data_IF_139808738761
#
_entry.id   IF_139808738761
#
_cell.length_a   1.000
_cell.length_b   1.000
_cell.length_c   1.000
_cell.angle_alpha   90.00
_cell.angle_beta   90.00
_cell.angle_gamma   90.00
#
_symmetry.space_group_name_H-M   'P 1'
#
loop_
_entity.id
_entity.type
_entity.pdbx_description
1 polymer ?
#
# COMPACT_ATOMS: atom_id res chain seq x y z
N UNK A 1 -24.07 -5.30 -53.72
CA UNK A 1 -23.89 -6.26 -52.33
C UNK A 1 -24.70 -5.42 -51.71
N UNK A 2 -25.98 -5.85 -51.42
CA UNK A 2 -26.47 -7.26 -50.28
C UNK A 2 -26.15 -6.79 -48.98
N UNK A 3 -27.56 -6.08 -48.31
CA UNK A 3 -27.73 -6.22 -46.75
C UNK A 3 -28.00 -7.47 -46.45
N UNK A 4 -27.82 -7.53 -44.98
CA UNK A 4 -27.86 -8.60 -44.41
C UNK A 4 -28.18 -8.28 -42.55
N UNK A 5 -29.32 -7.97 -42.02
CA UNK A 5 -29.36 -7.82 -40.92
C UNK A 5 -29.35 -9.57 -39.69
N UNK A 6 -29.43 -9.39 -38.81
CA UNK A 6 -29.95 -10.89 -38.05
C UNK A 6 -29.24 -11.97 -38.28
N UNK A 7 -28.62 -12.24 -36.72
CA UNK A 7 -29.35 -12.89 -35.99
C UNK A 7 -28.17 -13.06 -34.41
N UNK A 8 -29.04 -12.27 -33.19
CA UNK A 8 -28.50 -13.87 -32.64
C UNK A 8 -29.74 -14.63 -32.17
N UNK A 9 -29.67 -16.26 -31.65
CA UNK A 9 -29.89 -16.38 -30.30
C UNK A 9 -28.61 -17.09 -29.46
N UNK A 10 -28.36 -16.82 -28.33
CA UNK A 10 -28.84 -17.87 -27.46
C UNK A 10 -27.78 -19.56 -26.92
N UNK A 11 -26.71 -19.03 -26.36
CA UNK A 11 -27.14 -20.63 -25.38
C UNK A 11 -25.72 -20.43 -24.21
N UNK A 12 -26.36 -19.89 -23.23
CA UNK A 12 -26.34 -20.70 -21.95
C UNK A 12 -25.45 -21.92 -21.91
N UNK A 13 -23.88 -21.80 -20.82
CA UNK A 13 -24.16 -22.41 -19.77
C UNK A 13 -23.55 -21.58 -18.58
N UNK A 14 -24.69 -21.79 -17.65
CA UNK A 14 -24.06 -21.42 -16.00
C UNK A 14 -23.54 -22.53 -15.87
N UNK A 15 -21.92 -22.23 -15.92
CA UNK A 15 -21.02 -22.97 -14.51
C UNK A 15 -20.67 -21.93 -13.52
N UNK A 16 -21.77 -21.77 -12.62
CA UNK A 16 -22.14 -21.96 -11.06
C UNK A 16 -20.86 -22.97 -10.79
N UNK A 17 -19.62 -22.53 -10.68
CA UNK A 17 -18.81 -23.55 -9.41
C UNK A 17 -19.35 -22.24 -8.57
N UNK A 18 -20.28 -23.14 -7.04
CA UNK A 18 -20.34 -22.54 -6.18
C UNK A 18 -19.00 -23.93 -6.05
N UNK A 19 -17.84 -22.63 -5.63
CA UNK A 19 -16.62 -23.63 -5.42
C UNK A 19 -17.31 -23.34 -3.31
N UNK A 20 -17.26 -24.56 -2.88
CA UNK A 20 -17.68 -24.08 -1.52
C UNK A 20 -16.74 -23.81 -0.78
N UNK A 21 -16.96 -22.51 -0.39
CA UNK A 21 -15.81 -21.54 0.66
C UNK A 21 -15.75 -22.27 1.69
N UNK A 22 -14.39 -23.28 1.77
CA UNK A 22 -14.22 -23.63 3.49
C UNK A 22 -14.41 -22.88 4.38
N UNK A 23 -14.93 -22.88 5.16
CA UNK A 23 -15.05 -21.66 7.00
C UNK A 23 -13.66 -21.24 6.35
N UNK A 24 -14.03 -19.82 6.32
CA UNK A 24 -12.81 -18.96 6.69
C UNK A 24 -12.44 -19.00 8.44
N UNK A 25 -10.89 -19.29 8.53
CA UNK A 25 -10.52 -19.58 10.10
C UNK A 25 -10.93 -17.75 10.72
N UNK A 26 -11.53 -18.04 12.12
CA UNK A 26 -12.03 -16.92 12.78
C UNK A 26 -10.45 -16.01 12.93
N UNK A 27 -11.09 -14.82 11.67
CA UNK A 27 -9.70 -14.22 12.36
C UNK A 27 -9.80 -13.84 13.41
N UNK A 28 -8.57 -13.81 14.63
CA UNK A 28 -7.99 -13.74 15.63
C UNK A 28 -8.42 -12.25 15.59
N UNK A 29 -8.93 -11.61 16.51
CA UNK A 29 -8.84 -10.31 16.89
C UNK A 29 -7.57 -9.71 17.02
N UNK A 30 -8.09 -8.60 16.07
CA UNK A 30 -6.97 -7.86 15.77
C UNK A 30 -6.36 -6.85 17.10
N UNK A 31 -5.75 -6.96 17.95
CA UNK A 31 -4.89 -6.47 18.77
C UNK A 31 -4.70 -5.26 18.18
N UNK A 32 -4.65 -4.17 18.58
CA UNK A 32 -3.80 -2.50 18.11
C UNK A 32 -2.40 -2.87 17.57
N UNK A 33 -1.76 -3.51 17.92
CA UNK A 33 -0.41 -4.53 17.19
C UNK A 33 -0.67 -4.35 15.61
N UNK A 34 -1.49 -5.55 15.43
CA UNK A 34 -2.03 -5.98 14.07
C UNK A 34 -2.52 -5.18 13.31
N UNK A 35 -3.32 -4.07 13.84
CA UNK A 35 -4.22 -3.36 13.55
C UNK A 35 -3.90 -2.02 12.27
N UNK A 36 -3.91 -2.50 10.51
CA UNK A 36 -3.59 -1.91 9.90
C UNK A 36 -3.63 -0.49 9.49
N UNK A 37 -2.85 0.18 9.55
CA UNK A 37 -2.99 1.98 9.54
C UNK A 37 -2.53 2.27 8.67
N UNK A 38 -3.54 2.81 7.30
CA UNK A 38 -2.58 3.44 5.92
C UNK A 38 -3.05 4.99 6.35
N UNK A 39 -1.79 5.65 6.42
CA UNK A 39 -1.42 7.29 6.51
C UNK A 39 -1.12 7.63 4.68
N UNK A 40 -1.21 9.05 4.68
CA UNK A 40 -0.66 9.68 2.99
C UNK A 40 0.66 10.38 3.22
N UNK A 41 1.61 9.81 2.80
CA UNK A 41 2.67 10.33 2.42
C UNK A 41 3.17 11.55 1.20
N UNK A 42 3.87 12.32 1.63
CA UNK A 42 4.45 13.22 0.29
C UNK A 42 5.66 12.62 -0.16
N UNK A 43 5.71 12.29 -1.18
CA UNK A 43 6.89 11.74 -2.18
C UNK A 43 7.83 13.08 -2.37
N UNK A 44 7.14 13.76 -3.04
CA UNK A 44 7.90 15.07 -4.10
C UNK A 44 6.83 16.00 -4.12
N UNK A 45 7.04 16.90 -3.30
CA UNK A 45 6.24 18.39 -3.01
C UNK A 45 4.96 17.84 -2.49
N UNK A 46 3.80 18.69 -2.62
CA UNK A 46 2.34 18.73 -1.98
C UNK A 46 1.36 18.00 -2.83
N UNK A 47 2.20 17.78 -4.28
CA UNK A 47 0.69 17.35 -4.92
C UNK A 47 1.34 15.90 -5.61
N UNK A 48 2.10 15.38 -5.63
CA UNK A 48 2.46 13.73 -5.18
C UNK A 48 2.50 13.03 -3.88
N UNK A 49 1.51 12.76 -3.42
CA UNK A 49 1.31 12.10 -2.81
C UNK A 49 0.19 10.38 -2.61
N UNK A 50 1.26 9.47 -2.01
CA UNK A 50 1.12 8.21 -2.05
C UNK A 50 0.73 7.94 -0.61
N UNK A 51 -0.59 7.08 -0.55
CA UNK A 51 -1.03 6.23 0.39
C UNK A 51 -0.33 5.02 0.85
N UNK A 52 0.15 5.11 2.46
CA UNK A 52 0.94 3.85 2.47
C UNK A 52 0.25 3.07 3.57
N UNK A 53 0.00 1.80 3.73
CA UNK A 53 -0.89 0.96 4.65
C UNK A 53 0.39 0.00 5.41
N UNK A 54 0.49 -0.11 6.76
CA UNK A 54 1.30 -1.08 7.58
C UNK A 54 0.93 -1.33 8.77
N UNK A 55 0.97 -1.96 9.79
CA UNK A 55 1.01 -2.05 11.10
C UNK A 55 1.52 -0.74 12.25
N UNK A 56 0.96 -0.87 13.60
CA UNK A 56 1.56 0.43 14.03
C UNK A 56 2.98 0.03 14.16
N UNK A 57 3.52 -1.31 14.83
CA UNK A 57 4.72 -1.98 15.05
C UNK A 57 5.19 -1.31 13.54
N UNK A 58 5.49 -1.52 12.21
CA UNK A 58 5.92 -0.96 11.00
C UNK A 58 6.03 0.58 10.81
N UNK A 59 4.99 1.59 11.68
CA UNK A 59 5.18 2.86 11.10
C UNK A 59 6.02 2.99 12.50
N UNK A 60 6.34 2.05 13.43
CA UNK A 60 7.17 2.84 14.65
C UNK A 60 8.52 2.69 14.57
N UNK A 61 8.45 1.72 13.50
CA UNK A 61 10.32 0.67 12.94
C UNK A 61 10.79 1.96 11.65
N UNK A 62 9.93 2.68 10.85
CA UNK A 62 9.92 3.63 9.86
C UNK A 62 10.18 5.14 11.06
N UNK A 63 9.57 5.35 11.84
CA UNK A 63 10.31 6.46 12.67
C UNK A 63 11.43 6.55 13.29
N UNK A 64 11.78 5.17 13.55
CA UNK A 64 13.30 5.25 14.19
C UNK A 64 14.15 5.27 13.32
N UNK A 65 13.86 4.68 12.35
CA UNK A 65 14.87 4.66 10.86
C UNK A 65 15.33 6.12 10.66
N UNK A 66 13.96 7.13 10.40
CA UNK A 66 13.68 8.11 10.17
C UNK A 66 14.82 9.01 10.72
N UNK A 67 14.67 9.19 12.21
CA UNK A 67 15.00 9.44 13.36
C UNK A 67 17.10 9.46 13.36
N UNK A 68 17.33 7.90 13.07
CA UNK A 68 18.33 7.64 12.87
C UNK A 68 19.43 8.18 11.60
N UNK A 69 18.82 7.85 10.44
CA UNK A 69 19.23 8.64 9.19
C UNK A 69 19.32 9.74 9.40
N UNK A 70 18.24 11.09 9.88
CA UNK A 70 18.62 12.15 10.29
C UNK A 70 19.66 12.30 10.83
N UNK A 71 19.85 12.20 11.95
CA UNK A 71 20.80 12.68 12.29
C UNK A 71 21.99 11.98 12.12
N UNK A 72 22.63 10.85 11.40
CA UNK A 72 23.37 10.90 10.38
C UNK A 72 24.01 11.49 9.70
N UNK A 73 22.95 12.18 8.96
CA UNK A 73 23.16 12.95 7.91
C UNK A 73 23.06 14.43 8.53
N UNK A 74 22.80 14.86 9.73
CA UNK A 74 23.19 16.23 9.97
C UNK A 74 24.31 16.10 10.88
N UNK A 75 24.79 14.87 11.50
CA UNK A 75 26.48 14.55 11.91
C UNK A 75 27.90 15.18 10.67
N UNK A 76 27.55 14.37 9.60
CA UNK A 76 28.34 14.31 8.11
C UNK A 76 28.32 15.77 7.34
N UNK A 77 26.75 16.12 7.50
CA UNK A 77 26.84 17.50 6.98
C UNK A 77 27.00 18.75 7.78
N UNK A 78 27.25 19.06 9.19
CA UNK A 78 28.03 19.88 10.31
C UNK A 78 29.89 19.95 9.77
N UNK A 79 30.05 18.52 9.40
CA UNK A 79 31.33 18.58 9.14
C UNK A 79 32.19 19.66 7.65
N UNK A 80 31.12 19.73 6.97
CA UNK A 80 31.56 20.36 5.80
C UNK A 80 31.14 21.80 5.48
N UNK A 81 30.41 22.44 6.53
CA UNK A 81 30.38 24.15 7.41
C UNK A 81 31.62 24.40 7.90
N UNK A 82 32.74 23.32 8.91
CA UNK A 82 33.38 23.75 9.85
C UNK A 82 34.90 23.70 8.76
N UNK A 83 34.80 23.28 7.60
CA UNK A 83 36.06 23.10 6.44
C UNK A 83 35.99 24.48 5.96
N UNK A 84 35.31 25.78 6.01
CA UNK A 84 35.17 26.15 5.05
C UNK A 84 35.53 28.07 5.50
N UNK A 85 36.30 27.80 6.44
CA UNK A 85 36.87 29.23 6.93
C UNK A 85 38.50 29.28 6.77
#
# INVERSE_FOLDING_TARGET
>A
MQAQAASEPEQETEVTQIEEAAPEPEAEPATEENTVICRRTQLIGSKFTKRICGTQAEWDELARKGRVSTAEFQAKGAGIRQAGN
#
